data_IF_168179334992
#
_entry.id   IF_168179334992
#
_cell.length_a   1.000
_cell.length_b   1.000
_cell.length_c   1.000
_cell.angle_alpha   90.00
_cell.angle_beta   90.00
_cell.angle_gamma   90.00
#
_symmetry.space_group_name_H-M   'P 1'
#
loop_
_entity.id
_entity.type
_entity.pdbx_description
1 polymer ?
#
# COMPACT_ATOMS: atom_id res chain seq x y z
N UNK A 1 -7.76 -16.88 -45.91
CA UNK A 1 -7.01 -16.01 -47.05
C UNK A 1 -6.91 -17.02 -48.21
N UNK A 2 -6.09 -18.40 -47.74
CA UNK A 2 -5.55 -19.12 -49.16
C UNK A 2 -6.70 -20.06 -49.67
N UNK A 3 -7.74 -20.49 -48.92
CA UNK A 3 -8.84 -21.13 -49.19
C UNK A 3 -9.63 -19.72 -50.50
N UNK A 4 -10.09 -18.52 -50.18
CA UNK A 4 -10.87 -17.58 -50.70
C UNK A 4 -9.92 -17.34 -52.13
N UNK A 5 -8.47 -17.56 -51.65
CA UNK A 5 -7.56 -17.13 -53.45
C UNK A 5 -7.53 -18.62 -53.79
N UNK A 6 -7.73 -19.58 -53.42
CA UNK A 6 -8.01 -20.83 -54.27
C UNK A 6 -9.12 -21.26 -55.18
N UNK A 7 -9.87 -20.21 -54.67
CA UNK A 7 -11.45 -20.63 -55.07
C UNK A 7 -12.33 -21.87 -54.46
N UNK A 8 -12.10 -22.17 -53.20
CA UNK A 8 -12.37 -23.21 -52.08
C UNK A 8 -14.14 -22.94 -52.11
N UNK A 9 -14.56 -24.21 -52.11
CA UNK A 9 -15.87 -24.13 -52.20
C UNK A 9 -16.87 -22.97 -50.75
N UNK A 10 -17.79 -22.60 -50.97
CA UNK A 10 -18.26 -21.91 -49.94
C UNK A 10 -18.46 -21.98 -48.37
N UNK A 11 -18.93 -23.49 -48.56
CA UNK A 11 -19.09 -24.26 -47.18
C UNK A 11 -18.60 -24.04 -46.56
N UNK A 12 -16.72 -24.30 -47.08
CA UNK A 12 -15.86 -24.84 -46.17
C UNK A 12 -15.13 -23.49 -45.64
N UNK A 13 -15.54 -22.60 -46.80
CA UNK A 13 -14.93 -20.99 -45.99
C UNK A 13 -15.94 -20.26 -45.17
N UNK A 14 -17.19 -20.67 -45.34
CA UNK A 14 -17.86 -20.02 -43.90
C UNK A 14 -17.47 -20.72 -42.57
N UNK A 15 -18.07 -22.18 -42.69
CA UNK A 15 -17.11 -22.82 -41.06
C UNK A 15 -16.42 -22.25 -40.45
N UNK A 16 -15.07 -21.74 -41.54
CA UNK A 16 -13.89 -21.02 -40.73
C UNK A 16 -13.92 -20.01 -40.59
N UNK A 17 -14.69 -19.11 -41.28
CA UNK A 17 -15.13 -17.75 -40.80
C UNK A 17 -15.89 -17.60 -40.05
N UNK A 18 -16.96 -18.57 -39.16
CA UNK A 18 -18.52 -18.86 -38.08
C UNK A 18 -16.77 -19.35 -37.04
N UNK A 19 -16.17 -19.99 -37.54
CA UNK A 19 -15.05 -20.54 -36.25
C UNK A 19 -14.12 -19.12 -36.16
N UNK A 20 -13.51 -18.56 -36.55
CA UNK A 20 -13.33 -17.27 -36.73
C UNK A 20 -13.80 -16.06 -35.58
N UNK A 21 -15.45 -15.71 -36.09
CA UNK A 21 -15.91 -14.89 -35.24
C UNK A 21 -16.16 -15.07 -33.68
N UNK A 22 -16.28 -16.55 -33.69
CA UNK A 22 -16.56 -16.67 -32.36
C UNK A 22 -15.27 -16.80 -31.36
N UNK A 23 -14.00 -16.21 -32.26
CA UNK A 23 -12.88 -16.08 -31.14
C UNK A 23 -12.63 -14.56 -31.04
N UNK A 24 -13.33 -13.73 -32.10
CA UNK A 24 -13.37 -12.45 -31.99
C UNK A 24 -13.70 -11.94 -30.48
N UNK A 25 -13.38 -10.77 -29.74
CA UNK A 25 -13.76 -10.15 -28.44
C UNK A 25 -14.96 -9.21 -29.17
N UNK A 26 -16.10 -8.66 -28.13
CA UNK A 26 -16.62 -7.41 -28.60
C UNK A 26 -16.22 -6.72 -29.06
N UNK A 27 -15.22 -6.04 -29.10
CA UNK A 27 -14.37 -5.06 -29.71
C UNK A 27 -13.79 -5.24 -31.48
N UNK A 28 -14.70 -6.64 -31.47
CA UNK A 28 -13.47 -6.97 -32.89
C UNK A 28 -12.10 -7.06 -33.02
N UNK A 29 -11.15 -7.55 -32.11
CA UNK A 29 -10.17 -7.72 -31.92
C UNK A 29 -10.10 -9.28 -31.48
N UNK A 30 -8.69 -9.82 -31.87
CA UNK A 30 -8.41 -11.09 -31.41
C UNK A 30 -7.30 -10.47 -30.12
N UNK A 31 -6.71 -11.76 -29.73
CA UNK A 31 -6.13 -11.73 -28.36
C UNK A 31 -4.72 -10.84 -28.68
N UNK A 32 -4.01 -11.03 -29.76
CA UNK A 32 -2.67 -10.15 -30.77
C UNK A 32 -2.97 -9.09 -31.08
N UNK A 33 -1.75 -8.29 -31.91
CA UNK A 33 -2.33 -7.37 -32.86
C UNK A 33 -1.86 -8.23 -34.17
N UNK A 34 -1.05 -9.25 -34.37
CA UNK A 34 -1.02 -9.87 -35.45
C UNK A 34 -2.14 -11.23 -35.84
N UNK A 35 -2.53 -11.56 -35.07
CA UNK A 35 -3.81 -12.18 -35.29
C UNK A 35 -4.90 -11.74 -35.65
N UNK A 36 -5.47 -10.20 -34.74
CA UNK A 36 -6.24 -9.25 -35.65
C UNK A 36 -6.42 -8.92 -36.80
N UNK A 37 -5.22 -8.29 -37.40
CA UNK A 37 -4.62 -7.84 -38.78
C UNK A 37 -4.94 -8.71 -39.94
N UNK A 38 -4.64 -10.19 -39.58
CA UNK A 38 -4.86 -11.57 -40.49
C UNK A 38 -6.31 -11.59 -40.76
N UNK A 39 -7.01 -11.49 -39.77
CA UNK A 39 -8.10 -11.98 -39.06
C UNK A 39 -9.25 -11.17 -40.29
N UNK A 40 -9.10 -9.78 -39.63
CA UNK A 40 -9.77 -8.87 -39.76
C UNK A 40 -9.59 -8.67 -41.61
N UNK A 41 -8.53 -8.65 -42.23
CA UNK A 41 -7.79 -9.00 -43.65
C UNK A 41 -9.18 -9.99 -44.75
N UNK A 42 -9.17 -11.41 -43.56
CA UNK A 42 -9.64 -12.54 -44.41
C UNK A 42 -11.36 -12.48 -44.39
N UNK A 43 -11.57 -11.79 -42.95
CA UNK A 43 -13.48 -11.65 -43.19
C UNK A 43 -13.68 -10.53 -44.19
N UNK A 44 -12.32 -9.31 -44.30
CA UNK A 44 -12.99 -8.67 -45.45
C UNK A 44 -13.32 -9.11 -46.78
N UNK A 45 -12.44 -10.12 -46.97
CA UNK A 45 -12.49 -10.44 -48.58
C UNK A 45 -13.34 -11.60 -48.22
N UNK A 46 -13.91 -12.25 -47.02
CA UNK A 46 -14.89 -12.88 -47.44
C UNK A 46 -16.28 -12.24 -47.16
N UNK A 47 -16.35 -11.08 -46.75
CA UNK A 47 -17.86 -10.41 -47.08
C UNK A 47 -17.76 -9.92 -48.44
N UNK A 48 -17.04 -9.43 -49.28
CA UNK A 48 -17.05 -9.19 -50.97
C UNK A 48 -17.36 -10.43 -51.22
N UNK A 49 -16.57 -11.86 -51.22
CA UNK A 49 -17.30 -12.93 -51.73
C UNK A 49 -18.65 -13.73 -51.53
N UNK A 50 -19.10 -13.43 -50.24
CA UNK A 50 -20.36 -13.91 -49.87
C UNK A 50 -21.77 -13.09 -50.21
N UNK A 51 -21.54 -11.86 -50.61
CA UNK A 51 -22.32 -10.98 -51.34
C UNK A 51 -23.97 -10.90 -50.45
N UNK A 52 -23.48 -10.58 -49.41
CA UNK A 52 -24.87 -10.69 -48.46
C UNK A 52 -25.86 -9.76 -48.93
N UNK A 53 -26.82 -10.27 -49.14
CA UNK A 53 -28.51 -10.20 -49.27
C UNK A 53 -29.14 -9.24 -48.58
N UNK A 54 -28.36 -8.49 -47.54
CA UNK A 54 -29.39 -7.53 -46.30
C UNK A 54 -29.38 -8.22 -44.98
N UNK A 55 -29.86 -7.85 -43.93
CA UNK A 55 -30.10 -8.43 -42.73
C UNK A 55 -31.46 -8.02 -41.83
N UNK A 56 -32.39 -8.66 -41.70
CA UNK A 56 -33.05 -8.11 -41.10
C UNK A 56 -33.85 -9.54 -39.81
N UNK A 57 -32.53 -9.33 -38.43
CA UNK A 57 -33.17 -9.85 -37.66
C UNK A 57 -33.68 -9.43 -36.45
N UNK A 58 -35.14 -9.98 -36.05
CA UNK A 58 -35.37 -9.49 -34.55
C UNK A 58 -35.00 -10.32 -33.50
N UNK A 59 -34.15 -10.23 -32.38
CA UNK A 59 -33.63 -10.53 -31.46
C UNK A 59 -34.73 -10.36 -30.27
N UNK A 60 -35.22 -11.45 -29.48
CA UNK A 60 -35.81 -10.93 -27.98
C UNK A 60 -34.87 -11.93 -27.20
N UNK A 61 -34.91 -10.88 -26.15
CA UNK A 61 -33.80 -11.53 -24.86
C UNK A 61 -34.86 -11.90 -23.37
N UNK A 62 -34.98 -12.47 -22.51
CA UNK A 62 -35.55 -12.75 -21.72
C UNK A 62 -35.18 -13.59 -20.53
N UNK A 63 -35.45 -13.59 -19.63
CA UNK A 63 -34.79 -14.05 -18.31
C UNK A 63 -35.53 -15.29 -17.81
N UNK A 64 -35.05 -15.97 -17.37
CA UNK A 64 -35.85 -17.17 -15.93
C UNK A 64 -35.93 -16.89 -14.81
N UNK A 65 -35.31 -15.68 -14.44
CA UNK A 65 -35.66 -15.45 -13.06
C UNK A 65 -36.52 -14.07 -12.55
N UNK A 66 -36.72 -13.32 -13.72
CA UNK A 66 -37.95 -12.10 -14.27
C UNK A 66 -38.52 -12.59 -15.27
N UNK A 67 -40.19 -12.78 -15.51
CA UNK A 67 -40.75 -12.54 -16.31
C UNK A 67 -41.28 -11.48 -17.06
N UNK A 68 -40.75 -10.44 -15.97
CA UNK A 68 -41.18 -8.70 -16.57
C UNK A 68 -39.90 -8.51 -17.50
N UNK A 69 -38.67 -8.80 -17.25
CA UNK A 69 -37.53 -9.09 -18.45
C UNK A 69 -37.83 -9.42 -19.45
N UNK A 70 -38.30 -8.40 -20.58
CA UNK A 70 -38.61 -8.93 -21.92
C UNK A 70 -37.70 -7.35 -22.80
N UNK A 71 -36.89 -7.85 -23.89
CA UNK A 71 -36.09 -6.74 -24.75
C UNK A 71 -35.99 -6.98 -25.72
N UNK A 72 -36.72 -6.72 -26.74
CA UNK A 72 -36.73 -6.77 -28.15
C UNK A 72 -35.77 -5.52 -29.13
N UNK A 73 -35.10 -6.68 -29.61
CA UNK A 73 -34.11 -5.57 -30.63
C UNK A 73 -34.21 -5.97 -32.40
N UNK A 74 -34.67 -4.81 -33.24
CA UNK A 74 -34.41 -5.41 -34.53
C UNK A 74 -32.97 -4.68 -35.34
N UNK A 75 -32.57 -5.73 -35.70
CA UNK A 75 -31.36 -5.18 -36.19
C UNK A 75 -31.44 -5.15 -37.81
N UNK A 76 -31.05 -4.53 -38.75
CA UNK A 76 -31.44 -4.04 -40.30
C UNK A 76 -30.20 -3.37 -40.76
N UNK A 77 -29.99 -3.51 -42.30
CA UNK A 77 -28.98 -2.86 -42.72
C UNK A 77 -28.76 -1.20 -42.35
N UNK A 78 -29.21 -0.22 -41.40
CA UNK A 78 -29.21 1.04 -41.06
C UNK A 78 -28.29 1.01 -39.86
N UNK A 79 -29.15 0.32 -38.89
CA UNK A 79 -28.74 -0.24 -37.81
C UNK A 79 -27.58 -1.40 -37.33
N UNK A 80 -27.08 -2.20 -38.25
CA UNK A 80 -26.42 -3.14 -38.30
C UNK A 80 -25.25 -2.71 -37.86
N UNK A 81 -24.14 -1.46 -38.55
CA UNK A 81 -23.06 -1.46 -38.08
C UNK A 81 -23.02 -0.26 -37.20
N UNK A 82 -24.00 -0.51 -36.01
CA UNK A 82 -24.24 0.29 -34.63
C UNK A 82 -24.06 -0.85 -33.57
N UNK A 83 -23.52 -0.69 -32.47
CA UNK A 83 -23.34 -1.73 -31.59
C UNK A 83 -24.43 -1.06 -30.75
N UNK A 84 -25.12 -2.63 -31.23
CA UNK A 84 -26.63 -2.70 -30.24
C UNK A 84 -26.22 -3.52 -29.11
N UNK A 85 -27.02 -3.29 -27.82
CA UNK A 85 -26.67 -3.53 -26.87
C UNK A 85 -27.76 -3.76 -25.29
N UNK A 86 -27.71 -4.83 -25.20
CA UNK A 86 -29.48 -5.17 -24.20
C UNK A 86 -28.34 -5.20 -22.85
N UNK A 87 -28.72 -4.14 -21.63
CA UNK A 87 -28.25 -4.24 -20.72
C UNK A 87 -29.04 -5.42 -20.12
N UNK A 88 -28.43 -5.93 -18.60
CA UNK A 88 -29.11 -7.38 -18.57
C UNK A 88 -28.03 -7.19 -17.23
N UNK A 89 -29.63 -6.51 -16.08
CA UNK A 89 -29.15 -6.09 -14.66
C UNK A 89 -28.83 -7.81 -13.98
N UNK A 90 -28.13 -7.65 -12.71
CA UNK A 90 -27.68 -8.98 -12.10
C UNK A 90 -29.03 -9.99 -12.19
N UNK A 91 -28.35 -11.56 -12.88
CA UNK A 91 -29.18 -12.43 -13.33
C UNK A 91 -28.92 -13.56 -12.67
N UNK A 92 -29.29 -14.11 -11.85
CA UNK A 92 -28.68 -15.77 -11.32
C UNK A 92 -29.59 -17.46 -11.39
N UNK A 93 -29.19 -16.53 -12.77
CA UNK A 93 -29.12 -18.45 -13.26
C UNK A 93 -29.72 -18.13 -15.01
N UNK A 94 -30.59 -18.12 -15.62
CA UNK A 94 -30.45 -18.86 -17.35
C UNK A 94 -31.00 -17.44 -18.21
N UNK A 95 -30.33 -16.86 -19.25
CA UNK A 95 -30.78 -15.72 -19.87
C UNK A 95 -31.48 -16.64 -21.32
N UNK A 96 -32.57 -16.30 -22.06
CA UNK A 96 -32.98 -17.03 -23.33
C UNK A 96 -32.93 -16.01 -24.43
N UNK A 97 -32.34 -15.98 -25.22
CA UNK A 97 -31.95 -15.69 -26.66
C UNK A 97 -33.21 -16.14 -27.78
N UNK A 98 -34.22 -15.73 -27.95
CA UNK A 98 -34.84 -15.52 -29.18
C UNK A 98 -34.54 -15.26 -30.66
N UNK A 99 -33.93 -16.01 -31.65
CA UNK A 99 -33.72 -14.93 -32.76
C UNK A 99 -34.76 -15.32 -34.05
N UNK A 100 -35.43 -14.04 -34.62
CA UNK A 100 -35.91 -14.72 -35.86
C UNK A 100 -35.68 -13.26 -37.00
N UNK A 101 -35.65 -14.06 -38.71
CA UNK A 101 -35.64 -13.43 -39.58
C UNK A 101 -34.82 -13.47 -40.44
N UNK A 102 -33.85 -13.36 -41.23
CA UNK A 102 -33.06 -13.43 -42.09
C UNK A 102 -31.60 -12.63 -42.03
N UNK A 103 -30.34 -13.22 -42.34
CA UNK A 103 -29.33 -12.68 -42.44
C UNK A 103 -28.15 -13.41 -41.21
N UNK A 104 -26.77 -13.09 -40.87
CA UNK A 104 -25.98 -13.55 -39.67
C UNK A 104 -25.48 -12.31 -39.21
N UNK A 105 -25.44 -12.71 -37.74
CA UNK A 105 -25.09 -11.51 -36.80
C UNK A 105 -24.47 -12.53 -35.71
N UNK A 106 -23.54 -11.44 -34.86
CA UNK A 106 -22.62 -12.16 -34.25
C UNK A 106 -22.75 -11.35 -32.37
N UNK A 107 -23.15 -12.11 -31.68
CA UNK A 107 -23.86 -11.87 -30.51
C UNK A 107 -22.55 -12.27 -29.07
N UNK A 108 -22.76 -11.16 -28.09
CA UNK A 108 -21.67 -11.45 -27.22
C UNK A 108 -22.22 -11.52 -25.98
N UNK A 109 -22.12 -12.46 -25.00
CA UNK A 109 -22.81 -12.02 -23.52
C UNK A 109 -20.67 -11.42 -22.73
N UNK A 110 -21.14 -10.50 -22.66
CA UNK A 110 -20.46 -9.64 -21.20
C UNK A 110 -20.50 -9.45 -19.82
N UNK A 111 -19.90 -9.86 -19.48
CA UNK A 111 -20.05 -10.39 -17.55
C UNK A 111 -18.80 -9.71 -17.01
N UNK A 112 -19.04 -8.49 -16.47
CA UNK A 112 -17.82 -7.85 -15.51
C UNK A 112 -18.05 -8.62 -14.27
N UNK A 113 -17.34 -9.15 -13.90
CA UNK A 113 -17.22 -9.49 -12.25
C UNK A 113 -15.80 -9.50 -11.48
N UNK A 114 -15.83 -9.88 -10.13
CA UNK A 114 -14.73 -9.33 -9.43
C UNK A 114 -14.84 -11.23 -8.91
N UNK A 115 -13.49 -11.66 -9.50
CA UNK A 115 -13.01 -12.63 -8.76
C UNK A 115 -12.60 -12.89 -7.66
N UNK A 116 -12.21 -13.94 -6.67
CA UNK A 116 -11.20 -13.57 -5.47
C UNK A 116 -9.68 -14.46 -6.06
N UNK A 117 -8.80 -12.94 -5.80
CA UNK A 117 -7.34 -13.24 -6.51
C UNK A 117 -7.04 -14.79 -5.63
N UNK A 118 -6.06 -15.66 -6.34
CA UNK A 118 -4.90 -16.35 -6.14
C UNK A 118 -4.43 -14.78 -5.79
N UNK A 119 -3.26 -15.26 -4.54
CA UNK A 119 -2.46 -14.70 -3.53
C UNK A 119 -1.42 -14.04 -5.04
N UNK A 120 -1.09 -12.52 -5.23
CA UNK A 120 -0.55 -12.36 -6.74
C UNK A 120 0.60 -13.16 -6.62
N UNK A 121 1.64 -13.59 -6.17
CA UNK A 121 2.64 -14.37 -6.28
C UNK A 121 2.49 -15.33 -6.99
N UNK A 122 0.73 -16.11 -7.26
CA UNK A 122 0.60 -17.75 -7.69
C UNK A 122 0.62 -17.32 -9.38
N UNK A 123 0.36 -16.10 -9.56
CA UNK A 123 0.03 -15.64 -10.64
C UNK A 123 0.97 -15.13 -11.28
N UNK A 124 2.28 -14.84 -10.84
CA UNK A 124 3.45 -14.29 -11.45
C UNK A 124 4.36 -15.34 -12.60
N UNK A 125 4.13 -14.82 -13.74
CA UNK A 125 4.76 -16.25 -14.70
C UNK A 125 6.43 -15.61 -15.32
N UNK A 126 6.46 -14.03 -14.60
CA UNK A 126 8.33 -13.52 -14.40
C UNK A 126 8.30 -13.98 -13.04
N UNK A 127 9.75 -14.00 -12.81
CA UNK A 127 10.57 -13.13 -11.87
C UNK A 127 10.30 -11.86 -12.03
N UNK A 128 10.03 -11.14 -10.71
CA UNK A 128 10.30 -9.90 -10.86
C UNK A 128 10.67 -9.00 -9.93
N UNK A 129 11.93 -8.33 -9.86
CA UNK A 129 12.80 -7.90 -8.66
C UNK A 129 12.73 -6.02 -9.13
N UNK A 130 12.41 -5.57 -8.16
CA UNK A 130 12.48 -4.25 -8.02
C UNK A 130 13.21 -3.30 -6.96
N UNK A 131 14.31 -2.45 -7.19
CA UNK A 131 14.68 -1.75 -5.79
C UNK A 131 15.18 0.06 -6.45
N UNK A 132 14.73 0.32 -5.63
CA UNK A 132 14.38 1.76 -5.39
C UNK A 132 15.39 2.87 -4.33
N UNK A 133 16.21 3.22 -4.84
CA UNK A 133 17.06 3.91 -3.72
C UNK A 133 17.42 5.12 -3.73
N UNK A 134 17.97 6.35 -2.49
CA UNK A 134 18.52 7.17 -2.97
C UNK A 134 19.78 7.23 -3.11
N UNK A 135 20.72 8.02 -3.94
CA UNK A 135 22.44 7.84 -4.16
C UNK A 135 22.70 8.56 -2.92
N UNK A 136 23.86 7.97 -2.19
CA UNK A 136 24.70 8.33 -0.95
C UNK A 136 25.55 9.83 -1.71
N UNK A 137 25.04 11.03 -0.75
CA UNK A 137 25.67 11.74 -1.28
C UNK A 137 27.26 11.76 -1.01
N UNK A 138 28.02 12.23 -2.02
CA UNK A 138 29.45 12.67 -1.67
C UNK A 138 29.76 13.57 -1.29
N UNK A 139 29.51 14.06 0.15
CA UNK A 139 30.00 15.70 1.03
C UNK A 139 31.82 15.94 0.12
N UNK A 140 32.48 14.97 -0.19
CA UNK A 140 33.50 15.37 -0.65
C UNK A 140 33.24 16.72 -2.31
N UNK A 141 32.55 16.17 -3.03
CA UNK A 141 32.45 16.46 -3.70
C UNK A 141 31.48 17.59 -4.18
N UNK A 142 30.58 17.42 -3.03
CA UNK A 142 29.31 18.54 -2.54
C UNK A 142 30.67 19.52 -2.17
N UNK A 143 31.40 19.69 -1.33
CA UNK A 143 31.85 20.58 -0.56
C UNK A 143 32.60 21.70 -2.24
N UNK A 144 33.26 20.97 -3.37
CA UNK A 144 33.83 21.39 -4.04
C UNK A 144 33.23 22.39 -5.10
N UNK A 145 31.99 22.14 -5.16
CA UNK A 145 31.10 22.73 -6.47
C UNK A 145 29.93 23.62 -5.78
N UNK A 146 30.11 24.62 -4.64
CA UNK A 146 28.96 25.79 -4.29
C UNK A 146 27.65 25.05 -4.75
N UNK A 147 27.84 24.54 -5.25
CA UNK A 147 25.81 24.41 -5.71
C UNK A 147 25.13 23.56 -5.18
N UNK A 148 23.97 23.86 -4.81
CA UNK A 148 22.91 23.09 -4.07
C UNK A 148 22.81 21.73 -4.72
N UNK A 149 23.07 21.32 -3.88
CA UNK A 149 22.85 19.62 -4.24
C UNK A 149 21.28 19.25 -4.35
N UNK A 150 21.24 18.56 -5.32
CA UNK A 150 19.55 17.54 -5.69
C UNK A 150 20.12 16.31 -5.06
N UNK A 151 19.10 15.94 -4.46
CA UNK A 151 19.15 13.94 -4.20
C UNK A 151 18.43 13.74 -5.52
N UNK A 152 19.48 12.68 -5.92
CA UNK A 152 19.34 12.22 -7.19
C UNK A 152 19.14 10.71 -6.22
N UNK A 153 17.82 10.15 -7.36
CA UNK A 153 17.49 8.79 -6.72
C UNK A 153 17.99 8.12 -7.92
N UNK A 154 17.90 6.62 -8.04
CA UNK A 154 17.80 5.06 -8.91
C UNK A 154 17.19 4.24 -8.49
N UNK A 155 16.61 3.65 -9.38
CA UNK A 155 15.71 2.33 -9.61
C UNK A 155 16.49 1.47 -10.84
N UNK A 156 15.79 0.19 -10.39
CA UNK A 156 16.68 -0.82 -11.01
C UNK A 156 15.52 -1.47 -11.09
N UNK A 157 15.34 -2.09 -12.39
CA UNK A 157 14.08 -3.49 -12.16
C UNK A 157 14.73 -4.44 -12.93
N UNK A 158 14.47 -5.80 -12.18
CA UNK A 158 15.05 -7.23 -12.89
C UNK A 158 14.27 -7.95 -13.22
N UNK A 159 13.83 -8.49 -14.53
CA UNK A 159 13.40 -9.26 -15.08
C UNK A 159 13.53 -10.60 -15.64
N UNK A 160 13.17 -11.87 -14.93
CA UNK A 160 13.38 -13.32 -15.70
C UNK A 160 12.33 -13.95 -16.17
N UNK A 161 11.95 -14.34 -17.21
CA UNK A 161 10.74 -15.25 -17.62
C UNK A 161 10.64 -16.77 -16.88
N UNK A 162 9.49 -17.20 -15.81
CA UNK A 162 9.70 -18.63 -15.50
C UNK A 162 9.04 -19.62 -16.26
N UNK A 163 8.47 -19.39 -17.62
CA UNK A 163 7.97 -20.39 -18.39
C UNK A 163 9.09 -20.36 -19.42
N UNK A 164 9.65 -21.74 -19.72
CA UNK A 164 10.79 -22.36 -20.90
C UNK A 164 9.72 -21.38 -22.41
N UNK A 165 8.86 -21.28 -22.91
CA UNK A 165 8.16 -21.19 -23.85
C UNK A 165 7.33 -19.62 -24.09
N UNK A 166 8.12 -18.35 -23.40
CA UNK A 166 7.48 -17.35 -24.06
C UNK A 166 7.70 -16.49 -25.12
N UNK A 167 7.31 -16.92 -25.80
CA UNK A 167 8.07 -16.65 -27.14
C UNK A 167 6.98 -14.83 -27.83
N UNK A 168 8.22 -13.92 -28.50
CA UNK A 168 7.97 -12.69 -28.83
C UNK A 168 8.27 -11.92 -28.63
N UNK A 169 7.63 -10.63 -28.11
CA UNK A 169 7.98 -9.40 -27.72
C UNK A 169 7.29 -9.49 -25.97
N UNK A 170 8.05 -8.36 -25.09
CA UNK A 170 7.73 -8.58 -23.76
C UNK A 170 7.42 -6.96 -23.53
N UNK A 171 6.71 -6.69 -22.29
CA UNK A 171 6.83 -4.86 -22.02
C UNK A 171 6.87 -4.83 -20.47
N UNK A 172 7.77 -3.93 -20.15
CA UNK A 172 8.12 -3.76 -18.55
C UNK A 172 7.53 -2.45 -18.66
N UNK A 173 6.35 -2.10 -18.47
CA UNK A 173 5.81 -1.02 -17.60
C UNK A 173 5.92 -0.85 -15.84
N UNK A 174 6.57 0.33 -15.94
CA UNK A 174 6.87 0.70 -14.45
C UNK A 174 6.32 2.33 -14.01
N UNK A 175 5.41 2.32 -13.49
CA UNK A 175 4.53 3.16 -12.79
C UNK A 175 5.80 4.15 -11.95
N UNK A 176 5.68 5.25 -12.34
CA UNK A 176 6.58 6.22 -11.03
C UNK A 176 6.13 6.51 -9.90
N UNK A 177 7.05 7.09 -8.58
CA UNK A 177 6.64 7.32 -7.66
C UNK A 177 5.82 9.17 -7.95
N UNK A 178 4.79 9.55 -7.52
CA UNK A 178 4.69 11.03 -7.40
C UNK A 178 5.68 12.11 -7.43
N UNK A 179 6.06 12.59 -7.95
CA UNK A 179 7.03 13.78 -7.68
C UNK A 179 8.21 13.35 -8.42
N UNK A 180 8.71 11.94 -9.07
CA UNK A 180 9.72 11.60 -9.35
C UNK A 180 9.71 11.55 -11.25
N UNK A 181 10.57 11.99 -11.91
CA UNK A 181 10.89 11.91 -13.14
C UNK A 181 12.31 11.40 -13.54
N UNK A 182 12.29 10.13 -14.63
CA UNK A 182 13.35 9.55 -15.48
C UNK A 182 14.00 10.82 -15.93
N UNK A 183 15.75 10.54 -15.51
CA UNK A 183 16.84 11.15 -16.29
C UNK A 183 17.02 10.44 -17.81
N UNK A 184 16.42 11.09 -18.86
CA UNK A 184 16.40 11.02 -20.18
C UNK A 184 17.44 9.89 -20.76
N UNK A 185 18.57 11.07 -20.38
CA UNK A 185 20.10 9.89 -21.63
C UNK A 185 19.92 9.31 -20.57
N UNK A 186 19.30 8.29 -19.27
CA UNK A 186 19.99 6.94 -18.57
C UNK A 186 19.14 5.98 -19.61
N UNK A 187 17.64 6.76 -19.93
CA UNK A 187 16.72 5.66 -20.74
C UNK A 187 17.03 5.46 -22.25
N UNK A 188 17.86 6.49 -22.83
CA UNK A 188 18.41 6.43 -24.07
C UNK A 188 20.04 5.78 -24.10
N UNK A 189 20.55 5.85 -22.69
CA UNK A 189 21.79 4.50 -22.91
C UNK A 189 20.96 2.68 -23.29
N UNK A 190 20.07 2.71 -22.19
CA UNK A 190 19.24 1.78 -22.29
C UNK A 190 19.09 1.02 -23.98
N UNK A 191 18.76 2.41 -24.68
CA UNK A 191 18.41 1.89 -26.14
C UNK A 191 20.01 1.71 -26.92
N UNK A 192 20.73 2.83 -26.64
CA UNK A 192 21.93 2.33 -27.08
C UNK A 192 22.92 1.19 -27.15
N UNK A 193 22.59 0.51 -25.76
CA UNK A 193 23.08 -0.87 -25.36
C UNK A 193 22.35 -2.05 -25.98
N UNK A 194 21.08 -1.96 -26.53
CA UNK A 194 20.14 -2.97 -27.03
C UNK A 194 19.77 -3.70 -25.56
N UNK A 195 19.76 -3.06 -24.52
CA UNK A 195 18.88 -3.52 -23.23
C UNK A 195 17.81 -3.62 -23.84
N UNK A 196 17.19 -3.16 -23.89
CA UNK A 196 15.58 -2.48 -24.53
C UNK A 196 15.49 -2.01 -26.12
N UNK A 197 14.49 -2.44 -26.58
CA UNK A 197 14.17 -1.63 -27.90
C UNK A 197 14.11 -0.57 -28.30
N UNK A 198 12.93 -0.16 -27.75
CA UNK A 198 11.99 1.39 -26.99
C UNK A 198 11.36 1.54 -25.97
N UNK A 199 11.52 3.01 -25.72
CA UNK A 199 11.38 3.14 -24.39
C UNK A 199 9.57 3.96 -24.77
N UNK A 200 8.78 4.47 -23.55
CA UNK A 200 7.56 5.53 -23.97
C UNK A 200 7.39 6.29 -22.65
N UNK A 201 7.59 7.35 -22.50
CA UNK A 201 6.96 7.86 -21.49
C UNK A 201 5.63 8.53 -21.13
N UNK A 202 5.54 8.64 -20.16
CA UNK A 202 3.87 9.24 -19.82
C UNK A 202 4.27 9.73 -18.48
N UNK A 203 3.39 11.18 -17.61
CA UNK A 203 4.27 11.34 -16.46
C UNK A 203 3.91 10.75 -15.41
N UNK A 204 3.34 9.34 -15.50
CA UNK A 204 3.32 8.56 -14.33
C UNK A 204 3.74 6.61 -14.62
N UNK A 205 4.61 6.53 -15.86
CA UNK A 205 4.59 5.47 -16.14
C UNK A 205 5.65 5.70 -17.24
N UNK A 206 7.02 4.70 -16.92
CA UNK A 206 8.07 4.71 -17.96
C UNK A 206 7.90 2.58 -18.88
N UNK A 207 7.23 2.64 -19.88
CA UNK A 207 7.04 1.89 -20.72
C UNK A 207 8.28 1.26 -21.31
N UNK A 208 8.87 -0.29 -21.36
CA UNK A 208 9.80 -0.48 -22.44
C UNK A 208 9.25 -1.84 -22.84
N UNK A 209 9.94 -1.70 -24.29
CA UNK A 209 9.55 -2.51 -24.88
C UNK A 209 10.66 -3.70 -24.82
N UNK A 210 10.38 -5.04 -25.20
CA UNK A 210 11.51 -5.97 -25.64
C UNK A 210 11.45 -6.59 -26.69
N UNK A 211 12.39 -7.17 -27.38
CA UNK A 211 12.19 -8.55 -28.13
C UNK A 211 11.64 -9.81 -27.39
N UNK A 212 12.59 -10.01 -26.14
CA UNK A 212 11.94 -10.87 -25.62
C UNK A 212 12.35 -11.15 -23.81
N UNK A 213 12.11 -11.54 -22.51
CA UNK A 213 12.62 -11.64 -21.45
C UNK A 213 13.22 -12.98 -21.37
N UNK A 214 14.53 -13.14 -21.58
CA UNK A 214 14.91 -14.21 -21.11
C UNK A 214 14.81 -15.12 -20.11
N UNK A 215 14.99 -16.54 -20.00
CA UNK A 215 14.70 -17.61 -18.97
C UNK A 215 15.78 -18.04 -18.53
N UNK A 216 16.64 -17.46 -18.65
CA UNK A 216 18.38 -18.11 -18.25
C UNK A 216 19.18 -16.89 -17.42
N UNK A 217 18.99 -15.40 -17.37
CA UNK A 217 19.39 -14.65 -17.13
C UNK A 217 18.65 -14.05 -16.53
N UNK A 218 18.96 -12.92 -15.70
CA UNK A 218 17.69 -11.87 -15.10
C UNK A 218 18.40 -10.95 -16.16
N UNK A 219 17.20 -9.99 -16.79
CA UNK A 219 17.29 -8.87 -17.73
C UNK A 219 17.13 -7.47 -16.70
N UNK A 220 18.01 -6.75 -16.40
CA UNK A 220 17.38 -5.33 -15.62
C UNK A 220 17.76 -3.94 -16.44
N UNK A 221 16.96 -3.50 -16.21
CA UNK A 221 17.12 -1.65 -16.50
C UNK A 221 16.98 -1.20 -15.50
N UNK A 222 17.89 -0.19 -15.29
CA UNK A 222 18.59 0.49 -14.43
C UNK A 222 18.67 2.49 -14.66
N UNK A 223 18.14 3.06 -14.25
CA UNK A 223 17.99 4.24 -14.93
C UNK A 223 17.90 5.35 -13.13
N UNK A 224 18.65 6.54 -13.64
CA UNK A 224 18.25 7.93 -12.36
C UNK A 224 17.06 8.27 -12.30
N UNK A 225 16.68 9.02 -11.36
CA UNK A 225 15.04 9.53 -11.20
C UNK A 225 15.54 10.88 -10.57
N UNK A 226 15.36 12.19 -11.03
CA UNK A 226 14.93 13.14 -10.67
C UNK A 226 13.70 13.68 -9.82
N UNK A 227 13.96 13.91 -8.36
CA UNK A 227 12.55 14.94 -8.29
C UNK A 227 11.82 16.03 -8.61
N UNK A 228 11.42 16.28 -9.15
CA UNK A 228 10.94 17.10 -9.31
C UNK A 228 9.97 18.25 -8.89
N UNK A 229 9.44 17.35 -7.79
CA UNK A 229 8.74 18.42 -6.03
C UNK A 229 8.48 16.98 -5.10
N UNK A 230 9.03 17.78 -3.92
CA UNK A 230 8.69 16.88 -2.84
C UNK A 230 7.36 16.80 -2.55
N UNK A 231 7.12 15.37 -1.98
CA UNK A 231 5.72 15.29 -1.90
C UNK A 231 5.78 14.37 -0.04
N UNK A 232 5.04 14.78 0.38
CA UNK A 232 4.72 15.03 2.03
C UNK A 232 4.72 13.32 2.29
N UNK A 233 3.24 12.71 1.66
CA UNK A 233 3.62 11.12 1.88
C UNK A 233 3.48 10.30 0.41
N UNK A 234 4.51 9.86 0.33
CA UNK A 234 5.19 8.98 -1.02
C UNK A 234 4.55 7.41 -0.92
N UNK A 235 3.18 7.64 -2.03
CA UNK A 235 2.37 6.61 -1.78
C UNK A 235 3.56 5.31 -2.77
N UNK A 236 3.57 4.18 -2.54
CA UNK A 236 3.76 2.92 -3.39
C UNK A 236 3.21 2.93 -4.58
N UNK A 237 4.57 2.65 -6.03
CA UNK A 237 3.80 2.20 -7.16
C UNK A 237 4.16 0.99 -7.51
N UNK A 238 3.63 0.59 -9.06
CA UNK A 238 3.21 -0.77 -9.37
C UNK A 238 4.59 -1.05 -10.62
N UNK A 239 5.25 -2.20 -11.00
CA UNK A 239 6.37 -2.55 -11.72
C UNK A 239 5.37 -4.01 -12.50
N UNK A 240 4.92 -3.45 -13.68
CA UNK A 240 4.71 -5.04 -14.61
C UNK A 240 4.85 -5.03 -15.58
N UNK A 241 5.29 -6.56 -15.61
CA UNK A 241 5.95 -6.95 -16.48
C UNK A 241 5.38 -7.98 -17.26
N UNK A 242 4.92 -8.15 -18.90
CA UNK A 242 3.94 -9.19 -19.20
C UNK A 242 4.23 -9.72 -20.72
N UNK A 243 3.70 -10.41 -21.55
CA UNK A 243 3.84 -10.96 -22.84
C UNK A 243 3.31 -10.03 -23.90
N UNK A 244 3.83 -9.69 -25.02
CA UNK A 244 3.03 -8.53 -25.53
C UNK A 244 1.73 -9.47 -26.39
N UNK A 245 1.89 -10.11 -26.88
CA UNK A 245 0.83 -11.31 -27.83
C UNK A 245 -0.02 -12.07 -26.72
N UNK A 246 0.56 -12.44 -25.49
CA UNK A 246 -0.14 -12.83 -24.37
C UNK A 246 -0.36 -12.52 -23.29
N UNK A 247 -1.32 -11.07 -23.12
CA UNK A 247 -0.75 -10.31 -21.74
C UNK A 247 -0.82 -11.06 -20.70
N UNK A 248 -1.98 -12.10 -20.14
CA UNK A 248 -2.33 -13.06 -19.32
C UNK A 248 -1.03 -13.27 -18.95
N UNK A 249 0.22 -13.87 -19.42
CA UNK A 249 1.64 -14.46 -18.93
C UNK A 249 1.62 -12.67 -18.34
N UNK A 250 2.15 -12.73 -17.15
CA UNK A 250 2.09 -11.12 -16.68
C UNK A 250 3.08 -11.53 -15.15
N UNK A 251 3.03 -10.33 -14.68
CA UNK A 251 3.51 -10.26 -13.30
C UNK A 251 3.56 -8.61 -12.84
N UNK A 252 3.13 -8.62 -11.80
CA UNK A 252 3.33 -7.02 -11.29
C UNK A 252 3.24 -6.94 -9.47
N UNK A 253 4.39 -6.17 -9.19
CA UNK A 253 5.03 -6.08 -8.02
C UNK A 253 4.93 -4.75 -7.75
N UNK A 254 4.64 -4.42 -6.55
CA UNK A 254 4.75 -3.03 -5.83
C UNK A 254 5.69 -2.65 -5.41
N UNK A 255 6.18 -1.38 -5.02
CA UNK A 255 7.60 -1.39 -4.56
C UNK A 255 7.55 0.32 -3.70
N UNK A 256 8.05 1.06 -2.89
CA UNK A 256 8.11 2.17 -1.75
C UNK A 256 9.15 2.57 -1.85
N UNK A 257 9.81 3.76 -1.26
CA UNK A 257 10.79 4.26 -1.27
C UNK A 257 11.87 3.64 0.33
N UNK A 258 12.68 3.68 0.54
CA UNK A 258 13.45 3.39 1.88
C UNK A 258 13.28 2.53 2.35
N UNK A 259 12.96 1.15 1.47
CA UNK A 259 13.10 -0.15 2.09
C UNK A 259 11.38 -0.04 3.41
N UNK A 260 10.78 0.94 3.04
CA UNK A 260 9.26 0.50 3.60
C UNK A 260 8.07 0.03 3.13
N UNK A 261 7.64 -0.88 3.70
CA UNK A 261 6.58 -1.70 2.80
C UNK A 261 5.70 -0.91 1.47
N UNK A 262 5.59 -1.60 0.81
CA UNK A 262 5.32 -0.93 -0.48
C UNK A 262 3.30 -1.28 -0.78
N UNK A 263 2.70 -1.91 0.45
CA UNK A 263 1.61 -2.35 0.69
C UNK A 263 0.65 -1.49 1.32
N UNK A 264 -0.22 -1.07 1.58
CA UNK A 264 -0.92 -0.04 2.34
C UNK A 264 -1.04 -0.93 3.41
N UNK A 265 -0.97 -0.32 5.17
CA UNK A 265 -0.98 -0.83 6.24
C UNK A 265 -2.58 -1.55 6.88
N UNK A 266 -2.95 -2.55 6.29
CA UNK A 266 -4.13 -3.17 6.35
C UNK A 266 -4.15 -4.45 7.60
N UNK A 267 -4.94 -4.49 8.76
CA UNK A 267 -5.23 -5.39 9.18
C UNK A 267 -5.71 -5.98 8.27
N UNK A 268 -6.16 -7.05 7.99
CA UNK A 268 -7.24 -8.51 7.16
C UNK A 268 -6.95 -9.09 8.75
N UNK A 269 -8.36 -9.60 8.70
CA UNK A 269 -8.63 -10.54 9.59
C UNK A 269 -8.15 -12.12 9.12
N UNK A 270 -7.19 -12.78 9.81
CA UNK A 270 -6.67 -14.15 9.22
C UNK A 270 -6.32 -13.77 7.29
N UNK A 271 -5.29 -14.26 7.20
CA UNK A 271 -5.03 -14.52 5.39
C UNK A 271 -5.65 -15.53 4.96
N UNK A 272 -7.07 -15.15 3.90
CA UNK A 272 -7.60 -16.11 3.40
C UNK A 272 -8.96 -16.50 4.10
N UNK A 273 -9.56 -15.79 4.78
CA UNK A 273 -10.71 -16.08 5.81
C UNK A 273 -11.63 -14.99 5.93
N UNK A 274 -11.15 -13.57 6.03
CA UNK A 274 -11.84 -12.75 5.97
C UNK A 274 -11.98 -11.31 4.85
N UNK A 275 -13.01 -10.81 4.45
CA UNK A 275 -12.77 -10.09 2.98
C UNK A 275 -12.65 -8.63 3.24
N UNK A 276 -12.64 -8.32 5.34
CA UNK A 276 -13.17 -7.39 5.79
C UNK A 276 -11.34 -6.86 6.80
N UNK A 277 -10.80 -6.03 5.98
CA UNK A 277 -9.51 -5.73 6.34
C UNK A 277 -9.64 -3.65 6.54
N UNK A 278 -9.37 -3.26 7.90
CA UNK A 278 -9.50 -2.48 8.41
C UNK A 278 -8.11 -1.71 8.06
N UNK A 279 -8.12 -0.48 7.67
CA UNK A 279 -7.03 1.01 7.53
C UNK A 279 -6.12 0.87 8.96
N UNK A 280 -5.05 0.66 8.70
CA UNK A 280 -4.20 0.70 10.31
C UNK A 280 -3.44 2.26 9.85
N UNK A 281 -3.80 3.22 9.00
CA UNK A 281 -2.86 4.35 9.06
C UNK A 281 -3.59 5.76 10.05
N UNK A 282 -2.97 5.39 10.68
CA UNK A 282 -2.55 6.86 12.18
C UNK A 282 -1.84 7.99 11.79
N UNK A 283 -1.33 8.62 12.89
CA UNK A 283 -0.38 9.83 12.51
C UNK A 283 0.59 9.13 13.37
N UNK A 284 1.72 9.40 13.65
CA UNK A 284 3.12 9.11 14.51
C UNK A 284 2.92 9.92 15.92
N UNK A 285 3.51 8.56 16.84
CA UNK A 285 3.44 9.52 18.44
C UNK A 285 4.26 10.59 18.58
N UNK A 286 4.11 11.92 19.09
CA UNK A 286 4.49 12.84 19.27
C UNK A 286 5.89 12.52 19.90
N UNK A 287 7.34 13.55 18.48
CA UNK A 287 8.45 13.65 19.19
C UNK A 287 9.42 14.08 19.89
N UNK A 288 8.39 14.95 20.99
CA UNK A 288 8.74 15.89 21.85
C UNK A 288 7.65 15.70 22.95
N UNK A 289 7.56 14.95 23.42
CA UNK A 289 6.75 14.71 24.66
C UNK A 289 6.71 15.86 26.34
N UNK A 290 7.95 15.84 26.39
CA UNK A 290 8.48 16.65 27.01
C UNK A 290 8.24 17.69 26.90
N UNK A 291 8.04 18.16 25.62
CA UNK A 291 7.65 20.15 25.36
C UNK A 291 6.21 19.76 25.71
N UNK A 292 5.47 18.94 25.38
CA UNK A 292 3.88 19.30 25.18
C UNK A 292 3.47 19.48 26.54
N UNK A 293 4.25 19.22 27.69
CA UNK A 293 3.82 19.45 29.34
C UNK A 293 5.10 20.50 29.90
N UNK A 294 5.73 20.65 28.99
CA UNK A 294 6.63 21.87 30.19
C UNK A 294 7.49 23.34 29.80
N UNK A 295 6.58 23.46 28.09
CA UNK A 295 6.73 24.85 27.68
C UNK A 295 4.80 25.13 26.84
N UNK A 296 5.27 26.58 27.34
CA UNK A 296 4.18 27.23 26.40
C UNK A 296 4.53 28.06 25.49
N UNK A 297 3.32 28.90 24.58
CA UNK A 297 4.03 30.08 23.84
C UNK A 297 4.63 31.29 25.16
N UNK A 298 4.22 31.38 26.27
CA UNK A 298 4.47 32.56 26.77
C UNK A 298 6.08 32.13 27.76
N UNK A 299 6.47 31.23 27.95
CA UNK A 299 7.34 30.50 28.80
C UNK A 299 7.49 28.89 29.40
N UNK A 300 8.01 28.86 30.63
CA UNK A 300 7.79 27.62 30.60
C UNK A 300 6.57 27.35 31.78
N UNK A 301 5.82 25.96 31.87
CA UNK A 301 4.71 25.79 32.71
C UNK A 301 5.28 26.04 33.93
N UNK A 302 4.58 26.01 35.16
CA UNK A 302 4.61 26.06 36.73
C UNK A 302 4.56 24.37 37.06
N UNK A 303 5.05 24.17 38.04
CA UNK A 303 4.75 22.81 38.31
C UNK A 303 3.32 22.53 38.40
N UNK A 304 2.37 23.01 38.84
CA UNK A 304 1.17 23.26 39.14
C UNK A 304 0.55 22.60 37.49
N UNK A 305 0.93 23.77 36.53
CA UNK A 305 0.42 23.59 35.42
C UNK A 305 1.03 22.35 34.66
N UNK A 306 1.82 21.78 34.62
CA UNK A 306 2.36 20.76 34.08
C UNK A 306 2.06 19.49 34.64
N UNK A 307 1.50 19.44 35.96
CA UNK A 307 1.10 18.08 37.00
C UNK A 307 -0.78 17.85 36.50
N UNK A 308 -1.05 19.26 36.21
CA UNK A 308 -2.79 19.61 35.33
C UNK A 308 -2.56 18.78 34.44
N UNK A 309 -1.97 19.54 33.29
CA UNK A 309 -1.84 19.36 31.88
C UNK A 309 -1.44 17.58 31.42
N UNK A 310 -0.65 16.73 32.34
CA UNK A 310 0.17 15.30 32.24
C UNK A 310 -1.53 14.30 32.74
N UNK A 311 -2.21 15.10 33.89
CA UNK A 311 -3.46 14.32 34.46
C UNK A 311 -4.61 14.11 33.86
N UNK A 312 -4.72 15.45 32.76
CA UNK A 312 -5.70 15.62 31.82
C UNK A 312 -5.62 14.48 30.91
N UNK A 313 -4.03 14.91 30.31
CA UNK A 313 -4.16 14.33 29.12
C UNK A 313 -4.23 12.54 29.48
N UNK A 314 -3.76 12.50 30.35
CA UNK A 314 -4.06 10.49 31.09
C UNK A 314 -5.13 10.59 31.15
N UNK A 315 -6.03 11.29 31.41
CA UNK A 315 -7.70 11.39 31.98
C UNK A 315 -8.83 11.20 31.37
N UNK A 316 -7.86 12.14 30.06
CA UNK A 316 -9.52 12.58 29.17
C UNK A 316 -9.77 12.22 27.89
N UNK A 317 -7.70 12.00 27.17
CA UNK A 317 -7.60 11.84 25.98
C UNK A 317 -6.86 10.45 25.98
N UNK A 318 -7.00 9.88 26.69
CA UNK A 318 -6.38 8.17 26.40
C UNK A 318 -7.41 7.22 27.07
N UNK A 319 -7.29 5.89 26.93
CA UNK A 319 -7.98 4.89 27.30
C UNK A 319 -7.18 4.39 28.64
N UNK A 320 -5.64 3.99 28.40
CA UNK A 320 -4.92 3.46 28.86
C UNK A 320 -3.72 4.01 29.47
N UNK A 321 -2.98 3.90 30.91
CA UNK A 321 -1.83 4.25 30.90
C UNK A 321 -1.18 2.86 31.59
N UNK A 322 -0.16 2.40 30.93
CA UNK A 322 1.06 1.70 32.04
C UNK A 322 2.07 1.78 32.19
N UNK A 323 2.57 1.40 33.10
CA UNK A 323 4.22 1.09 33.05
C UNK A 323 4.77 -0.11 33.18
N UNK A 324 6.21 -0.23 32.24
CA UNK A 324 6.34 -1.29 31.74
C UNK A 324 7.70 -1.57 30.96
N UNK A 325 8.20 -2.72 30.76
CA UNK A 325 9.13 -3.14 29.84
C UNK A 325 9.03 -3.72 28.87
N UNK A 326 9.93 -2.92 27.40
CA UNK A 326 9.84 -3.49 26.45
C UNK A 326 11.16 -4.87 26.40
N UNK A 327 10.12 -5.70 25.48
CA UNK A 327 11.36 -7.10 24.97
C UNK A 327 11.11 -7.26 23.60
N UNK A 328 11.78 -8.18 23.22
CA UNK A 328 11.97 -8.37 21.76
C UNK A 328 11.35 -7.96 20.34
N UNK A 329 12.34 -6.53 20.51
CA UNK A 329 11.90 -5.12 19.55
C UNK A 329 12.00 -6.64 17.79
N UNK A 330 11.08 -6.28 17.45
CA UNK A 330 11.14 -6.48 15.47
C UNK A 330 11.07 -6.06 14.87
N UNK A 331 11.27 -6.34 13.95
CA UNK A 331 10.52 -5.29 12.58
C UNK A 331 10.24 -6.45 11.32
N UNK A 332 8.64 -6.01 10.87
CA UNK A 332 7.72 -6.79 10.21
C UNK A 332 6.80 -6.07 9.76
N UNK A 333 6.46 -6.50 8.71
CA UNK A 333 5.26 -5.72 7.68
C UNK A 333 5.17 -4.03 7.76
N UNK A 334 5.90 -3.19 7.82
CA UNK A 334 6.53 -1.90 7.87
C UNK A 334 5.61 -1.42 9.47
N UNK A 335 6.17 -2.40 10.73
CA UNK A 335 5.73 -1.99 11.77
C UNK A 335 7.10 -2.45 12.41
N UNK A 336 7.60 -1.47 13.58
CA UNK A 336 8.13 -2.01 14.66
C UNK A 336 7.39 -3.05 16.08
N UNK A 337 7.80 -3.93 16.02
CA UNK A 337 6.72 -4.34 17.51
C UNK A 337 7.77 -4.91 18.46
N UNK A 338 6.98 -4.61 19.40
CA UNK A 338 7.16 -4.93 20.60
C UNK A 338 6.53 -5.63 21.25
N UNK A 339 7.16 -6.94 22.42
CA UNK A 339 6.20 -7.62 23.50
C UNK A 339 6.16 -6.44 24.84
N UNK A 340 5.55 -5.63 25.27
CA UNK A 340 5.43 -4.81 26.86
C UNK A 340 5.34 -5.73 27.50
N UNK A 341 6.08 -6.16 28.53
CA UNK A 341 5.84 -6.38 30.03
C UNK A 341 5.11 -5.43 31.08
N UNK A 342 3.58 -5.29 31.58
CA UNK A 342 3.06 -4.72 32.21
C UNK A 342 3.73 -5.08 33.57
N UNK A 343 4.09 -3.72 33.99
CA UNK A 343 4.48 -3.86 35.59
C UNK A 343 3.78 -3.15 36.31
N UNK A 344 2.86 -2.55 36.24
CA UNK A 344 1.75 -2.17 36.79
C UNK A 344 0.50 -1.33 35.52
N UNK A 345 -0.46 -1.33 35.98
CA UNK A 345 -1.39 -0.59 35.53
C UNK A 345 -1.47 0.83 36.54
N UNK A 346 -1.52 1.90 35.75
CA UNK A 346 -1.85 3.34 36.21
C UNK A 346 -2.90 3.96 35.60
N UNK A 347 -3.47 3.47 34.96
CA UNK A 347 -5.21 3.87 34.74
C UNK A 347 -5.59 2.15 33.60
N UNK A 348 -6.62 1.43 33.95
CA UNK A 348 -6.71 0.28 32.96
C UNK A 348 -7.62 1.16 32.07
N UNK A 349 -7.40 0.41 30.91
CA UNK A 349 -8.38 0.07 29.93
C UNK A 349 -9.59 -0.55 29.89
N UNK A 350 -9.74 -0.89 28.50
CA UNK A 350 -10.85 -1.91 28.09
C UNK A 350 -10.60 -3.54 29.14
N UNK A 351 -9.51 -3.43 29.21
CA UNK A 351 -8.93 -4.81 29.97
C UNK A 351 -8.56 -4.37 31.51
N UNK A 352 -8.93 -5.48 32.11
CA UNK A 352 -8.78 -4.87 33.99
C UNK A 352 -7.39 -5.10 34.44
N UNK A 353 -7.03 -4.45 35.11
CA UNK A 353 -5.63 -4.35 36.10
C UNK A 353 -5.16 -6.13 36.22
N UNK A 354 -6.57 -6.52 37.08
CA UNK A 354 -6.06 -8.34 37.10
C UNK A 354 -5.14 -9.02 35.60
N UNK A 355 -5.94 -8.72 34.64
CA UNK A 355 -5.72 -8.95 33.40
C UNK A 355 -4.30 -8.66 32.83
N UNK A 356 -4.02 -7.41 32.85
CA UNK A 356 -2.44 -6.83 32.68
C UNK A 356 -1.94 -7.05 33.63
N UNK A 357 -2.06 -7.37 34.73
CA UNK A 357 -0.26 -7.02 35.59
C UNK A 357 0.40 -7.99 35.67
N UNK A 358 1.66 -7.81 35.06
CA UNK A 358 2.82 -8.90 34.77
C UNK A 358 2.35 -9.65 33.98
N UNK A 359 1.72 -9.53 32.67
CA UNK A 359 1.44 -10.00 31.36
C UNK A 359 2.15 -9.25 30.21
N UNK A 360 2.32 -9.78 29.19
CA UNK A 360 2.64 -9.91 27.94
C UNK A 360 1.55 -8.65 27.36
N UNK A 361 1.37 -7.77 26.42
CA UNK A 361 1.09 -7.38 25.31
C UNK A 361 1.67 -6.83 24.05
N UNK A 362 1.33 -7.11 23.36
CA UNK A 362 2.11 -6.59 21.99
C UNK A 362 1.86 -5.10 21.30
N UNK A 363 2.61 -4.21 21.94
CA UNK A 363 2.97 -2.82 21.25
C UNK A 363 3.53 -2.98 19.85
N UNK A 364 2.66 -1.70 18.96
CA UNK A 364 3.28 -1.74 17.27
C UNK A 364 3.00 -0.49 16.72
N UNK A 365 4.21 -0.15 16.55
CA UNK A 365 4.13 1.48 15.88
C UNK A 365 4.62 1.92 14.56
N UNK A 366 4.85 2.17 13.41
CA UNK A 366 5.25 2.32 12.19
C UNK A 366 6.50 2.54 12.09
N UNK A 367 7.47 2.10 11.50
CA UNK A 367 8.59 1.82 11.52
C UNK A 367 9.45 3.12 11.09
N UNK A 368 8.51 4.01 9.84
CA UNK A 368 9.21 5.49 9.95
C UNK A 368 8.69 6.68 11.34
N UNK A 369 8.14 6.33 11.76
CA UNK A 369 8.00 6.98 13.11
C UNK A 369 9.04 6.80 14.25
N UNK A 370 10.25 7.71 14.11
CA UNK A 370 11.49 8.00 14.33
C UNK A 370 11.51 8.24 15.93
N UNK A 371 9.83 8.60 16.43
CA UNK A 371 9.22 9.28 17.73
C UNK A 371 9.10 7.71 18.46
N UNK A 372 8.87 6.52 18.15
CA UNK A 372 8.76 5.31 18.55
C UNK A 372 10.51 4.61 18.28
N UNK A 373 11.36 5.17 19.66
CA UNK A 373 12.61 4.17 19.63
C UNK A 373 12.72 3.48 21.21
N UNK A 374 11.75 2.96 21.10
CA UNK A 374 12.32 2.04 22.59
C UNK A 374 12.84 0.90 22.16
N UNK A 375 13.65 0.62 23.24
CA UNK A 375 15.02 -0.16 23.36
C UNK A 375 14.44 -1.27 24.28
N UNK A 376 14.97 -3.02 23.90
CA UNK A 376 14.51 -4.01 24.27
C UNK A 376 15.41 -3.62 25.70
N UNK A 377 14.64 -4.04 26.98
CA UNK A 377 14.90 -3.72 28.24
C UNK A 377 14.55 -2.53 28.89
N UNK A 378 14.51 -2.02 28.07
CA UNK A 378 14.16 -0.50 28.60
C UNK A 378 13.04 0.23 29.27
N UNK A 379 12.95 0.63 30.14
CA UNK A 379 11.49 1.23 30.90
C UNK A 379 10.51 2.21 30.12
N UNK A 380 9.79 2.19 30.10
CA UNK A 380 8.34 2.77 29.49
C UNK A 380 7.34 3.41 30.28
N UNK A 381 6.99 4.56 30.16
CA UNK A 381 4.95 4.89 30.30
C UNK A 381 4.99 4.94 29.28
N UNK A 382 3.37 3.88 28.30
CA UNK A 382 2.84 3.82 27.68
C UNK A 382 1.40 4.54 27.38
N UNK A 383 1.42 4.95 27.14
CA UNK A 383 -0.23 6.15 27.12
C UNK A 383 -1.36 5.80 25.82
N UNK A 384 -2.37 5.41 25.63
CA UNK A 384 -2.62 5.89 24.22
C UNK A 384 -4.55 5.03 24.30
N UNK A 385 -4.65 4.91 23.32
CA UNK A 385 -6.20 4.23 22.85
C UNK A 385 -6.44 2.53 23.10
N UNK A 386 -7.32 2.22 23.73
CA UNK A 386 -7.51 0.69 23.83
C UNK A 386 -7.40 -0.27 22.16
N UNK A 387 -6.73 -1.64 22.59
CA UNK A 387 -6.89 -2.51 21.42
C UNK A 387 -7.70 -2.15 20.66
N UNK A 388 -8.12 -1.79 19.20
CA UNK A 388 -8.75 -2.21 17.89
C UNK A 388 -9.43 -3.52 17.79
N UNK A 389 -7.71 -4.30 18.27
CA UNK A 389 -7.83 -5.80 17.70
C UNK A 389 -7.08 -6.97 18.34
N UNK A 390 -7.20 -8.02 17.91
CA UNK A 390 -6.31 -8.72 18.57
C UNK A 390 -5.57 -10.09 17.52
N UNK A 391 -4.18 -10.57 17.31
CA UNK A 391 -3.65 -11.28 16.94
C UNK A 391 -3.66 -12.66 17.32
N UNK A 392 -3.63 -13.37 16.58
CA UNK A 392 -3.12 -14.95 16.96
C UNK A 392 -1.49 -14.84 17.07
N UNK A 393 -1.27 -15.44 17.93
CA UNK A 393 0.30 -15.78 18.39
C UNK A 393 0.87 -17.06 17.84
N UNK A 394 2.17 -17.23 17.86
CA UNK A 394 2.58 -18.68 17.01
C UNK A 394 2.21 -20.02 17.33
N UNK A 395 1.05 -19.94 18.96
CA UNK A 395 1.05 -21.01 19.40
C UNK A 395 -1.18 -21.32 18.75
N UNK A 396 -1.45 -19.83 18.10
CA UNK A 396 -3.03 -20.17 17.33
C UNK A 396 -3.74 -19.35 18.96
N UNK A 397 -3.25 -18.57 20.20
CA UNK A 397 -3.74 -17.70 21.22
C UNK A 397 -3.68 -16.61 20.44
N UNK A 398 -4.90 -16.07 20.54
CA UNK A 398 -5.27 -14.58 20.31
C UNK A 398 -4.92 -13.87 21.92
N UNK A 399 -3.98 -12.78 21.24
CA UNK A 399 -3.67 -11.33 22.17
C UNK A 399 -4.27 -10.46 21.51
N UNK A 400 -4.26 -9.56 22.20
CA UNK A 400 -4.81 -7.88 22.11
C UNK A 400 -3.20 -7.34 21.59
N UNK A 401 -3.62 -6.53 20.82
CA UNK A 401 -2.30 -5.45 20.08
C UNK A 401 -3.07 -3.94 20.21
N UNK A 402 -1.81 -3.58 20.58
CA UNK A 402 -1.89 -2.19 21.10
C UNK A 402 -0.79 -0.89 20.03
N UNK A 403 -1.94 -0.49 19.24
CA UNK A 403 -1.31 0.50 18.37
C UNK A 403 -0.55 1.75 18.92
N UNK A 404 0.53 2.22 18.65
CA UNK A 404 0.88 3.33 19.09
C UNK A 404 1.26 4.10 17.82
N UNK A 405 -0.01 5.04 18.18
CA UNK A 405 -0.05 6.50 16.50
C UNK A 405 -0.06 7.81 17.57
N UNK A 406 -0.51 8.41 16.97
CA UNK A 406 -0.48 10.13 16.91
C UNK A 406 -1.35 10.57 18.49
N UNK A 407 -2.44 9.44 18.75
CA UNK A 407 -3.39 9.45 20.13
C UNK A 407 -2.22 8.67 21.00
N UNK A 408 -1.27 8.51 21.28
CA UNK A 408 -0.60 7.85 21.85
C UNK A 408 0.90 8.53 22.43
N UNK A 409 1.07 8.51 23.72
CA UNK A 409 2.85 8.61 24.28
C UNK A 409 3.15 7.80 25.10
N UNK A 410 4.30 7.72 24.38
CA UNK A 410 5.84 6.62 25.16
C UNK A 410 6.86 7.51 26.00
N UNK A 411 7.02 7.56 27.10
CA UNK A 411 7.73 7.99 28.12
C UNK A 411 9.05 7.32 28.56
N UNK A 412 10.35 7.16 27.91
CA UNK A 412 11.21 6.67 28.47
C UNK A 412 11.26 7.21 30.39
N UNK A 413 11.35 5.63 31.21
CA UNK A 413 11.68 6.14 32.83
C UNK A 413 13.49 5.95 32.75
N UNK A 414 13.73 6.91 32.56
CA UNK A 414 15.11 7.06 33.15
C UNK A 414 15.43 6.29 34.18
N UNK A 415 16.57 5.14 34.60
CA UNK A 415 17.28 5.02 35.33
C UNK A 415 18.05 6.21 35.96
N UNK A 416 18.05 6.77 36.77
CA UNK A 416 18.72 7.57 38.10
C UNK A 416 20.64 6.83 38.80
N UNK A 417 20.66 6.41 37.40
CA UNK A 417 22.30 6.28 37.86
C UNK A 417 22.89 7.35 37.85
N UNK A 418 23.05 8.30 39.32
CA UNK A 418 23.38 9.58 40.09
C UNK A 418 24.62 9.87 39.33
N UNK A 419 23.88 11.02 38.59
CA UNK A 419 25.25 11.90 37.88
C UNK A 419 26.11 13.23 39.43
N UNK A 420 26.34 12.50 39.92
CA UNK A 420 27.10 13.35 40.73
C UNK A 420 27.87 14.53 40.15
N UNK A 421 27.00 15.63 40.23
CA UNK A 421 27.47 17.33 39.64
C UNK A 421 28.13 17.59 40.94
N UNK A 422 29.53 17.79 40.62
CA UNK A 422 30.89 18.51 41.62
C UNK A 422 30.45 19.50 42.02
N UNK A 423 29.98 19.73 43.54
CA UNK A 423 29.78 20.66 44.42
C UNK A 423 31.06 22.03 43.87
N UNK A 424 30.44 23.34 43.42
CA UNK A 424 31.13 24.19 43.32
C UNK A 424 32.02 24.69 45.31
N UNK A 425 33.13 24.88 45.08
CA UNK A 425 33.89 25.22 46.64
C UNK A 425 33.32 26.93 46.33
N UNK A 426 32.85 27.29 48.22
CA UNK A 426 33.40 28.39 48.56
C UNK A 426 32.35 29.51 48.09
N UNK A 427 31.61 29.75 49.64
CA UNK A 427 31.95 30.90 50.37
C UNK A 427 31.06 31.17 51.63
N UNK A 428 32.22 31.33 52.57
CA UNK A 428 31.92 32.11 54.25
C UNK A 428 30.23 32.25 54.70
N UNK A 429 30.62 32.24 56.14
CA UNK A 429 29.03 32.26 56.80
C UNK A 429 29.25 33.62 57.52
N UNK A 430 27.28 33.16 58.25
CA UNK A 430 26.97 34.84 58.46
C UNK A 430 25.21 34.84 58.24
N UNK A 431 24.10 35.26 57.88
CA UNK A 431 23.99 35.44 59.93
C UNK A 431 22.66 34.52 60.32
N UNK A 432 21.99 34.20 60.78
CA UNK A 432 20.92 33.66 61.47
C UNK A 432 19.84 35.03 61.49
N UNK A 433 18.91 34.22 60.75
CA UNK A 433 17.25 34.57 60.23
C UNK A 433 16.55 33.63 60.54
N UNK A 434 15.22 33.65 61.95
CA UNK A 434 14.36 32.60 61.75
C UNK A 434 13.09 32.83 60.61
N UNK A 435 12.66 32.10 60.05
CA UNK A 435 11.15 32.22 59.96
C UNK A 435 11.04 30.72 59.18
N UNK A 436 9.65 30.14 59.85
CA UNK A 436 9.04 28.99 59.30
C UNK A 436 7.74 29.81 58.28
N UNK A 437 7.87 28.58 57.57
CA UNK A 437 6.24 28.17 56.57
C UNK A 437 6.45 29.16 55.26
N UNK A 438 6.67 29.09 54.58
CA UNK A 438 5.46 28.76 53.02
C UNK A 438 5.89 28.24 52.17
N UNK A 439 5.30 27.23 51.30
CA UNK A 439 5.60 26.69 50.11
C UNK A 439 5.54 27.78 48.85
N UNK A 440 6.93 27.16 48.12
CA UNK A 440 6.96 27.93 47.03
C UNK A 440 6.27 27.83 45.74
N UNK A 441 4.96 28.63 45.64
CA UNK A 441 3.98 28.21 44.44
C UNK A 441 4.84 28.70 42.92
N UNK A 442 6.11 28.54 43.18
CA UNK A 442 6.96 29.49 41.53
C UNK A 442 8.00 28.38 40.81
N UNK A 443 7.82 27.49 41.14
CA UNK A 443 9.07 26.60 40.52
C UNK A 443 8.83 26.17 39.09
N UNK A 444 9.87 26.07 38.13
CA UNK A 444 9.62 25.85 36.72
C UNK A 444 9.35 24.74 36.99
N UNK A 445 8.75 23.81 35.65
CA UNK A 445 8.36 22.32 36.03
C UNK A 445 9.71 21.87 35.64
N UNK A 446 10.28 20.82 36.46
CA UNK A 446 11.08 19.63 36.18
C UNK A 446 10.12 18.59 35.62
N UNK A 447 11.00 17.93 34.46
CA UNK A 447 10.79 16.87 33.65
C UNK A 447 10.28 15.69 34.72
N UNK A 448 11.48 15.16 34.88
CA UNK A 448 12.00 14.31 36.01
C UNK A 448 11.31 14.11 37.03
N UNK A 449 11.21 14.97 38.00
CA UNK A 449 10.41 15.34 38.51
C UNK A 449 8.97 14.84 38.74
N UNK A 450 8.21 15.55 37.28
CA UNK A 450 6.66 15.34 37.03
C UNK A 450 6.67 13.92 36.45
N UNK A 451 7.38 13.08 36.24
CA UNK A 451 7.21 11.61 35.55
C UNK A 451 7.43 11.06 37.22
N UNK A 452 8.05 11.36 37.89
CA UNK A 452 8.10 10.68 39.26
C UNK A 452 6.97 11.30 39.99
N UNK A 453 6.58 11.83 39.95
CA UNK A 453 5.32 12.20 40.82
C UNK A 453 3.76 11.72 40.17
N UNK A 454 4.36 12.18 38.84
CA UNK A 454 2.63 10.84 37.63
C UNK A 454 2.76 9.81 37.85
N UNK A 455 3.90 8.96 38.11
CA UNK A 455 3.60 7.45 38.42
C UNK A 455 3.00 7.49 40.03
N UNK A 456 3.70 8.27 40.93
CA UNK A 456 3.13 8.11 42.38
C UNK A 456 1.39 8.56 42.45
N UNK A 457 1.27 9.40 41.52
CA UNK A 457 -0.14 9.48 42.06
C UNK A 457 -1.34 8.58 41.46
N UNK A 458 -0.72 8.27 40.28
CA UNK A 458 -1.88 7.40 39.85
C UNK A 458 -1.78 5.84 40.44
N UNK A 459 -0.48 5.68 41.25
CA UNK A 459 0.08 4.78 41.93
C UNK A 459 -0.88 4.37 43.06
N UNK A 460 -1.27 5.67 43.69
CA UNK A 460 -1.49 5.49 44.68
C UNK A 460 -3.22 6.26 45.71
N UNK A 461 -3.86 7.03 44.02
CA UNK A 461 -4.89 7.64 44.80
C UNK A 461 -5.82 6.34 43.84
N UNK A 462 -7.23 6.20 44.66
CA UNK A 462 -8.10 5.24 44.47
C UNK A 462 -9.13 5.66 43.05
N UNK A 463 -8.82 7.33 42.84
CA UNK A 463 -9.13 7.70 41.69
C UNK A 463 -8.52 8.70 40.93
N UNK A 464 -7.60 8.24 40.41
CA UNK A 464 -6.82 9.64 39.78
C UNK A 464 -6.85 10.61 38.69
N UNK A 465 -8.31 10.33 38.52
CA UNK A 465 -9.03 11.08 37.24
C UNK A 465 -10.23 11.66 38.20
N UNK A 466 -10.26 11.73 39.47
CA UNK A 466 -11.84 12.16 39.81
C UNK A 466 -11.01 13.34 40.90
N UNK A 467 -9.93 14.45 40.43
CA UNK A 467 -9.88 15.69 41.27
C UNK A 467 -10.28 16.63 40.63
#
# INVERSE_FOLDING_TARGET
>A
MTLLNAGASRSDITALVQWLNLRMNPSGSLRSSQDTVVALQALSKYAIYARNAGIDLICEVTRSDDRSFNRTLRIKRDNAQVRNRIEIPEFKDKVFVNVKGSGTGTMYFVTNYHAPAASADLLCEFKLDVDFWQNKLDLQEALKSHKKFKETYAMKVCTRSLQKDVKGMAIIDIGLLTGFKPVIEDLDKLVKNKIVDKYELSKRNVVFYLQAIPVDKDLCVEFALDQEFAVGKLQSSSVKAYAYYYPDISCTKFYAPNGTSPLLKLKCDDPGQSDVCTCMEGGCPPENVQDMFTKSDDGAYTTKECREGIRDHACEEVDFVWLGTARNRTHKDGFITSRFLIEKVLKPGSESEEELTGTLRVIKARDHCESFNIKDGGKYIVMGMDAKYKEKDLHGDEQYVYVIDSDSIVIEKSSTRGNRTKRPRGRKPGQRGQNAGESPEGEACDWNKLVEWFINAFSNEATPCNS
#
